data_IF_061359583595
#
_entry.id   IF_061359583595
#
_cell.length_a   1.000
_cell.length_b   1.000
_cell.length_c   1.000
_cell.angle_alpha   90.00
_cell.angle_beta   90.00
_cell.angle_gamma   90.00
#
_symmetry.space_group_name_H-M   'P 1'
#
loop_
_entity.id
_entity.type
_entity.pdbx_description
1 polymer ?
#
# COMPACT_ATOMS: atom_id res chain seq x y z
N UNK A 1 15.72 0.77 -45.69
CA UNK A 1 16.44 -0.13 -45.29
C UNK A 1 15.05 -0.61 -44.27
N UNK A 2 14.26 -1.97 -45.02
CA UNK A 2 13.24 -2.05 -44.16
C UNK A 2 12.93 -2.50 -43.03
N UNK A 3 12.82 -1.82 -41.85
CA UNK A 3 12.60 -2.70 -40.88
C UNK A 3 11.48 -3.78 -40.59
N UNK A 4 12.03 -4.58 -39.87
CA UNK A 4 11.25 -6.00 -40.01
C UNK A 4 10.22 -6.14 -38.97
N UNK A 5 8.85 -6.27 -38.45
CA UNK A 5 7.89 -6.35 -37.49
C UNK A 5 7.78 -7.28 -36.57
N UNK A 6 9.04 -8.31 -37.10
CA UNK A 6 9.24 -9.67 -36.28
C UNK A 6 9.56 -9.34 -34.71
N UNK A 7 9.33 -8.23 -34.32
CA UNK A 7 10.49 -7.65 -32.92
C UNK A 7 9.61 -6.65 -32.02
N UNK A 8 8.44 -6.48 -32.52
CA UNK A 8 7.81 -5.86 -31.30
C UNK A 8 7.65 -6.51 -30.05
N UNK A 9 8.44 -5.59 -29.11
CA UNK A 9 8.53 -6.04 -27.52
C UNK A 9 6.72 -5.88 -27.29
N UNK A 10 6.91 -7.16 -26.53
CA UNK A 10 4.88 -7.02 -26.23
C UNK A 10 4.39 -6.05 -25.33
N UNK A 11 5.11 -4.57 -25.26
CA UNK A 11 4.29 -4.38 -24.59
C UNK A 11 4.99 -2.61 -25.04
N UNK A 12 4.56 -1.23 -25.33
CA UNK A 12 4.33 -0.20 -24.96
C UNK A 12 4.44 0.57 -24.36
N UNK A 13 5.23 0.85 -23.28
CA UNK A 13 5.17 1.49 -21.55
C UNK A 13 5.80 2.43 -21.95
N UNK A 14 4.79 3.91 -21.17
CA UNK A 14 6.08 5.22 -21.56
C UNK A 14 5.73 5.40 -20.00
N UNK A 15 6.92 4.90 -18.67
CA UNK A 15 6.63 5.46 -17.93
C UNK A 15 7.61 6.50 -17.42
N UNK A 16 7.24 7.69 -17.25
CA UNK A 16 7.80 8.61 -16.11
C UNK A 16 8.34 8.27 -14.97
N UNK A 17 9.82 8.02 -14.76
CA UNK A 17 10.35 8.18 -13.70
C UNK A 17 10.91 9.24 -12.87
N UNK A 18 10.81 9.73 -11.87
CA UNK A 18 11.08 11.52 -11.78
C UNK A 18 12.73 11.11 -10.78
N UNK A 19 13.43 11.26 -10.93
CA UNK A 19 14.43 11.69 -9.95
C UNK A 19 14.65 12.33 -8.39
N UNK A 20 13.77 13.49 -8.64
CA UNK A 20 13.00 13.86 -7.27
C UNK A 20 11.87 13.70 -7.42
N UNK A 21 10.85 14.21 -6.11
CA UNK A 21 9.73 14.28 -5.72
C UNK A 21 8.77 15.43 -6.21
N UNK A 22 8.28 15.73 -7.03
CA UNK A 22 7.16 16.97 -7.34
C UNK A 22 6.33 17.09 -5.79
N UNK A 23 6.94 17.42 -5.03
CA UNK A 23 6.37 18.77 -3.69
C UNK A 23 6.93 17.61 -2.42
N UNK A 24 6.28 17.93 -1.07
CA UNK A 24 6.40 17.52 -0.31
C UNK A 24 5.91 16.43 0.38
N UNK A 25 5.13 15.64 -0.75
CA UNK A 25 4.37 14.58 -0.27
C UNK A 25 4.05 13.41 -1.81
N UNK A 26 5.57 13.01 -2.51
CA UNK A 26 5.45 11.51 -3.06
C UNK A 26 5.69 10.75 -2.64
N UNK A 27 4.26 9.53 -2.71
CA UNK A 27 4.30 8.02 -2.00
C UNK A 27 4.84 7.46 -3.39
N UNK A 28 4.53 6.33 -3.57
CA UNK A 28 4.99 5.50 -5.19
C UNK A 28 4.20 5.70 -6.23
N UNK A 29 4.53 6.79 -7.40
CA UNK A 29 4.25 6.74 -8.95
C UNK A 29 3.36 7.81 -8.60
N UNK A 30 3.03 8.41 -7.03
CA UNK A 30 1.69 9.43 -7.21
C UNK A 30 0.16 8.70 -6.70
N UNK A 31 0.17 7.13 -6.79
CA UNK A 31 -0.51 6.36 -7.24
C UNK A 31 -1.38 6.75 -6.04
N UNK A 32 -2.55 6.96 -6.39
CA UNK A 32 -4.46 6.20 -5.64
C UNK A 32 -4.29 5.19 -5.45
N UNK A 33 -4.97 4.56 -4.36
CA UNK A 33 -5.40 3.50 -3.53
C UNK A 33 -6.63 3.36 -4.40
N UNK A 34 -7.11 3.87 -5.76
CA UNK A 34 -8.55 4.04 -6.35
C UNK A 34 -8.95 3.11 -6.91
N UNK A 35 -9.64 1.86 -6.39
CA UNK A 35 -10.63 0.74 -6.30
C UNK A 35 -11.88 1.95 -6.54
N UNK A 36 -12.00 3.32 -6.50
CA UNK A 36 -12.88 3.86 -7.40
C UNK A 36 -13.11 4.32 -8.61
N UNK A 37 -14.45 3.57 -9.32
CA UNK A 37 -14.16 3.72 -10.71
C UNK A 37 -14.36 5.47 -10.70
N UNK A 38 -13.17 5.68 -11.83
CA UNK A 38 -13.84 6.89 -12.35
C UNK A 38 -14.38 7.22 -13.69
N UNK A 39 -15.36 6.66 -13.91
CA UNK A 39 -16.21 6.50 -15.12
C UNK A 39 -17.32 8.07 -14.40
N UNK A 40 -17.18 8.83 -15.46
CA UNK A 40 -18.20 10.47 -15.15
C UNK A 40 -17.16 10.95 -14.60
N UNK A 41 -15.85 10.99 -14.01
CA UNK A 41 -14.91 12.30 -13.44
C UNK A 41 -14.63 13.04 -14.84
N UNK A 42 -14.39 14.08 -14.77
CA UNK A 42 -13.29 14.53 -15.81
C UNK A 42 -11.97 14.40 -15.56
N UNK A 43 -11.68 14.19 -16.71
CA UNK A 43 -9.58 13.48 -16.67
C UNK A 43 -9.08 14.78 -17.95
N UNK A 44 -7.77 14.91 -17.63
CA UNK A 44 -6.95 16.01 -18.41
C UNK A 44 -6.01 15.36 -19.19
N UNK A 45 -5.95 15.07 -20.45
CA UNK A 45 -5.35 14.58 -21.09
C UNK A 45 -3.90 15.66 -21.81
N UNK A 46 -2.59 15.55 -21.92
CA UNK A 46 -1.69 16.24 -22.56
C UNK A 46 -0.49 15.62 -23.18
N UNK A 47 -0.50 15.76 -24.20
CA UNK A 47 0.65 14.85 -24.97
C UNK A 47 0.97 15.92 -26.54
N UNK A 48 1.52 15.40 -27.46
CA UNK A 48 2.05 16.04 -29.02
C UNK A 48 0.94 14.67 -29.89
N UNK A 49 0.11 15.93 -30.72
CA UNK A 49 0.19 14.34 -32.20
C UNK A 49 1.03 13.61 -32.70
N UNK A 50 1.12 12.46 -32.71
CA UNK A 50 2.19 11.55 -33.70
C UNK A 50 1.93 12.03 -35.14
N UNK A 51 0.91 12.47 -35.84
CA UNK A 51 0.30 12.88 -37.02
C UNK A 51 1.08 14.36 -37.82
N UNK A 52 1.13 15.12 -36.58
CA UNK A 52 1.40 16.56 -36.86
C UNK A 52 3.04 16.81 -36.60
N UNK A 53 3.15 17.94 -37.94
CA UNK A 53 4.50 18.31 -37.92
C UNK A 53 4.37 19.63 -36.30
N UNK A 54 3.20 19.97 -36.48
CA UNK A 54 3.17 21.51 -34.97
C UNK A 54 3.64 20.84 -33.71
N UNK A 55 4.95 21.54 -33.40
CA UNK A 55 5.37 21.41 -32.12
C UNK A 55 4.81 22.28 -30.69
N UNK A 56 3.12 22.03 -31.59
CA UNK A 56 2.47 22.29 -30.00
C UNK A 56 1.69 20.97 -28.78
N UNK A 57 2.27 21.33 -27.74
CA UNK A 57 1.42 20.63 -26.74
C UNK A 57 -0.09 20.69 -26.98
N UNK A 58 -0.57 19.51 -27.12
CA UNK A 58 -2.42 19.77 -27.10
C UNK A 58 -2.20 19.00 -25.34
N UNK A 59 -3.61 19.97 -25.17
CA UNK A 59 -4.45 19.86 -23.61
C UNK A 59 -5.70 19.80 -23.72
N UNK A 60 -6.26 19.19 -23.28
CA UNK A 60 -7.56 18.72 -22.92
C UNK A 60 -8.70 18.38 -22.31
N UNK A 61 -9.72 18.38 -21.77
CA UNK A 61 -10.27 17.94 -20.42
C UNK A 61 -11.96 17.53 -20.87
N UNK A 62 -12.00 15.52 -20.48
CA UNK A 62 -13.10 14.88 -20.81
C UNK A 62 -13.34 14.02 -19.89
N UNK A 63 -14.71 13.68 -19.80
CA UNK A 63 -15.17 12.85 -18.76
C UNK A 63 -14.91 11.35 -19.12
N UNK A 64 -14.34 10.57 -18.37
CA UNK A 64 -13.68 8.94 -18.34
C UNK A 64 -15.49 8.58 -18.89
N UNK A 65 -15.34 7.60 -19.79
CA UNK A 65 -16.53 6.87 -20.21
C UNK A 65 -16.87 5.30 -19.93
N UNK A 66 -15.45 4.92 -19.55
CA UNK A 66 -15.30 3.82 -18.94
C UNK A 66 -14.05 3.78 -18.51
N UNK A 67 -14.48 2.67 -16.61
CA UNK A 67 -13.03 2.52 -16.51
C UNK A 67 -13.65 0.94 -16.14
N UNK A 68 -12.26 0.06 -16.15
CA UNK A 68 -12.27 -1.52 -16.47
C UNK A 68 -11.93 -1.65 -15.14
N UNK A 69 -11.11 -1.02 -14.24
CA UNK A 69 -9.74 -1.52 -13.58
C UNK A 69 -8.50 -1.31 -13.92
N UNK A 70 -8.17 -2.06 -15.56
CA UNK A 70 -7.34 -1.85 -16.08
C UNK A 70 -6.92 -0.44 -16.78
N UNK A 71 -8.30 0.00 -17.75
CA UNK A 71 -7.96 0.82 -18.87
C UNK A 71 -8.98 2.04 -18.13
N UNK A 72 -8.98 3.22 -18.72
CA UNK A 72 -9.97 4.37 -18.77
C UNK A 72 -10.12 4.54 -20.16
N UNK A 73 -11.25 4.92 -20.55
CA UNK A 73 -11.52 4.97 -21.57
C UNK A 73 -12.82 7.00 -21.66
N UNK A 74 -12.18 7.35 -23.07
CA UNK A 74 -12.69 8.73 -22.79
C UNK A 74 -12.64 9.23 -24.22
N UNK A 75 -13.69 10.50 -24.29
CA UNK A 75 -13.27 10.41 -26.32
C UNK A 75 -12.86 12.26 -26.18
N UNK A 76 -11.23 12.20 -26.34
CA UNK A 76 -10.30 13.54 -26.41
C UNK A 76 -10.42 13.52 -27.85
N UNK A 77 -10.57 14.64 -28.79
CA UNK A 77 -9.88 14.64 -29.81
C UNK A 77 -8.15 15.31 -29.86
N UNK A 78 -7.58 13.92 -29.87
CA UNK A 78 -6.33 13.64 -30.11
C UNK A 78 -6.20 13.45 -30.99
N UNK A 79 -6.29 13.85 -32.36
CA UNK A 79 -6.00 13.81 -33.63
C UNK A 79 -4.58 13.15 -33.78
N UNK A 80 -4.75 11.81 -33.66
CA UNK A 80 -3.44 10.33 -33.63
C UNK A 80 -2.55 10.63 -31.95
N UNK A 81 -3.04 11.24 -31.07
CA UNK A 81 -2.36 10.89 -29.36
C UNK A 81 -1.66 10.48 -30.08
N UNK A 82 -0.36 10.97 -29.68
CA UNK A 82 1.11 9.98 -28.96
C UNK A 82 0.89 9.19 -27.79
N UNK A 83 1.22 7.87 -28.39
CA UNK A 83 1.26 6.82 -26.94
C UNK A 83 1.86 7.60 -25.98
N UNK A 84 1.68 7.42 -24.82
CA UNK A 84 2.95 8.12 -23.69
C UNK A 84 2.15 9.15 -22.61
N UNK A 85 1.23 9.85 -23.15
CA UNK A 85 0.42 10.91 -22.66
C UNK A 85 0.18 10.69 -21.57
N UNK A 86 0.38 11.65 -20.30
CA UNK A 86 -0.24 11.44 -18.38
C UNK A 86 -1.78 12.06 -18.58
N UNK A 87 -2.15 10.94 -18.11
CA UNK A 87 -3.81 11.42 -17.87
C UNK A 87 -4.00 12.00 -16.44
N UNK A 88 -4.51 13.33 -16.50
CA UNK A 88 -4.22 13.63 -14.93
C UNK A 88 -6.08 13.89 -14.62
N UNK A 89 -6.13 14.07 -13.09
CA UNK A 89 -7.75 13.73 -12.76
C UNK A 89 -7.34 15.54 -12.43
N UNK A 90 -9.20 15.84 -11.64
CA UNK A 90 -9.09 17.17 -11.50
C UNK A 90 -8.36 17.90 -10.54
N UNK A 91 -7.95 16.67 -9.51
CA UNK A 91 -6.69 16.97 -8.62
C UNK A 91 -5.35 17.16 -9.29
N UNK A 92 -5.00 17.18 -10.63
CA UNK A 92 -3.86 16.98 -11.07
C UNK A 92 -2.53 15.75 -10.69
N UNK A 93 -3.33 15.14 -10.74
CA UNK A 93 -2.73 13.47 -9.89
C UNK A 93 -3.17 13.11 -11.38
N UNK A 94 -1.80 11.92 -11.45
CA UNK A 94 -1.44 10.85 -12.92
C UNK A 94 -2.47 9.95 -12.19
N UNK A 95 -3.47 9.52 -13.05
CA UNK A 95 -4.36 8.34 -12.94
C UNK A 95 -4.32 7.61 -14.26
N UNK A 96 -3.76 7.55 -15.49
CA UNK A 96 -3.55 6.79 -16.42
C UNK A 96 -2.05 7.44 -17.12
N UNK A 97 -1.81 6.83 -18.10
CA UNK A 97 -0.88 6.75 -19.55
C UNK A 97 -1.54 6.30 -20.33
N UNK A 98 -2.01 7.82 -21.67
CA UNK A 98 -3.15 7.43 -22.90
C UNK A 98 -1.88 6.47 -23.87
N UNK A 99 -2.59 5.49 -24.44
CA UNK A 99 -1.78 4.31 -25.03
C UNK A 99 -2.58 4.00 -26.65
N UNK A 100 -3.28 5.04 -26.67
CA UNK A 100 -3.85 5.07 -28.34
C UNK A 100 -5.69 5.49 -28.12
N UNK A 101 -6.61 4.29 -29.10
CA UNK A 101 -7.75 4.32 -29.34
C UNK A 101 -8.21 2.79 -29.78
N UNK A 102 -9.90 2.61 -29.52
CA UNK A 102 -10.13 1.70 -29.62
C UNK A 102 -11.36 1.97 -30.72
N UNK A 103 -11.84 1.56 -31.35
CA UNK A 103 -13.09 1.50 -32.54
C UNK A 103 -14.45 0.63 -32.02
N UNK A 104 -15.46 1.50 -31.18
CA UNK A 104 -16.40 1.17 -31.30
C UNK A 104 -17.55 1.35 -32.40
N UNK A 105 -17.99 0.53 -33.24
CA UNK A 105 -19.28 0.33 -34.58
C UNK A 105 -18.38 1.94 -35.67
N UNK A 106 -19.05 3.03 -35.31
CA UNK A 106 -18.63 4.04 -36.13
C UNK A 106 -17.99 5.11 -35.30
N UNK A 107 -17.29 4.82 -33.59
CA UNK A 107 -16.78 5.77 -32.98
C UNK A 107 -15.57 5.02 -32.41
N UNK A 108 -14.59 5.97 -32.51
CA UNK A 108 -13.25 6.19 -32.07
C UNK A 108 -13.37 6.80 -30.59
N UNK A 109 -12.96 5.66 -29.42
CA UNK A 109 -12.58 5.96 -28.40
C UNK A 109 -11.10 6.04 -28.01
N UNK A 110 -10.84 7.23 -27.09
CA UNK A 110 -9.37 6.79 -26.49
C UNK A 110 -9.39 5.87 -25.21
N UNK A 111 -7.80 5.34 -25.31
CA UNK A 111 -7.54 4.78 -23.98
C UNK A 111 -6.64 4.82 -23.65
N UNK A 112 -6.53 5.08 -22.31
CA UNK A 112 -5.33 4.79 -20.99
C UNK A 112 -5.19 3.66 -20.40
N UNK A 113 -3.69 3.37 -20.10
CA UNK A 113 -3.61 1.97 -18.88
C UNK A 113 -3.78 3.09 -17.84
N UNK A 114 -4.56 2.68 -16.78
CA UNK A 114 -4.86 2.78 -15.46
C UNK A 114 -3.91 2.61 -14.42
N UNK A 115 -3.36 3.77 -14.06
CA UNK A 115 -2.08 3.41 -13.13
C UNK A 115 -3.26 3.09 -11.79
N UNK A 116 -2.97 2.23 -11.44
CA UNK A 116 -3.01 1.23 -10.11
C UNK A 116 -2.43 0.66 -9.12
N UNK A 117 -2.42 0.11 -8.06
CA UNK A 117 -1.63 -0.52 -7.83
C UNK A 117 -1.64 -2.08 -8.32
N UNK A 118 -2.68 -2.67 -8.76
CA UNK A 118 -2.65 -3.98 -9.94
C UNK A 118 -1.33 -4.37 -10.34
N UNK A 119 -1.34 -2.94 -11.35
CA UNK A 119 -0.41 -2.96 -12.56
C UNK A 119 0.77 -2.40 -12.09
N UNK A 120 1.20 -2.36 -10.42
CA UNK A 120 2.01 -2.14 -10.15
C UNK A 120 3.60 -3.01 -9.71
N UNK A 121 3.09 -4.16 -9.88
CA UNK A 121 4.00 -5.26 -9.72
C UNK A 121 4.44 -5.83 -11.19
N UNK A 122 3.59 -5.55 -12.40
CA UNK A 122 3.81 -5.83 -13.86
C UNK A 122 4.85 -4.55 -14.54
N UNK A 123 4.43 -3.63 -13.95
CA UNK A 123 5.66 -2.30 -14.28
C UNK A 123 6.58 -2.56 -14.00
N UNK A 124 6.92 -2.84 -12.74
CA UNK A 124 8.41 -3.14 -11.81
C UNK A 124 8.52 -4.47 -12.64
N UNK A 125 8.33 -5.47 -13.02
CA UNK A 125 8.87 -6.73 -13.56
C UNK A 125 9.40 -6.29 -14.65
N UNK A 126 9.15 -5.47 -15.71
CA UNK A 126 9.60 -5.25 -17.05
C UNK A 126 10.23 -3.87 -17.53
N UNK A 127 10.78 -3.23 -16.05
CA UNK A 127 11.14 -2.34 -16.10
C UNK A 127 13.17 -2.67 -15.55
N UNK A 128 14.04 -2.39 -16.73
CA UNK A 128 15.24 -3.10 -16.29
C UNK A 128 15.90 -1.60 -15.13
N UNK A 129 16.70 -2.44 -14.21
CA UNK A 129 17.50 -1.74 -13.35
C UNK A 129 16.57 -0.84 -12.15
N UNK A 130 14.91 -1.26 -12.52
CA UNK A 130 14.24 -0.61 -11.28
C UNK A 130 12.91 -1.60 -10.68
N UNK A 131 13.48 -1.18 -9.16
CA UNK A 131 12.21 -2.40 -8.43
C UNK A 131 11.49 -1.46 -7.52
N UNK A 132 10.02 -2.68 -7.50
CA UNK A 132 9.52 -2.01 -6.00
C UNK A 132 9.71 -2.63 -4.84
N UNK A 133 10.71 -3.54 -4.70
CA UNK A 133 11.47 -4.12 -3.59
C UNK A 133 11.04 -3.21 -2.60
N UNK A 134 10.71 -3.90 -1.08
CA UNK A 134 10.91 -3.05 0.30
C UNK A 134 9.69 -2.24 0.39
N UNK A 135 9.64 -1.67 1.06
CA UNK A 135 8.69 -0.87 2.04
C UNK A 135 8.04 0.53 1.22
N UNK A 136 6.47 0.07 0.68
CA UNK A 136 6.11 1.51 0.06
C UNK A 136 4.70 2.30 0.47
N UNK A 137 5.07 3.23 0.64
CA UNK A 137 3.38 3.93 1.05
C UNK A 137 3.08 4.62 -0.09
N UNK A 138 1.76 3.57 -0.42
CA UNK A 138 0.94 3.71 -1.43
C UNK A 138 -0.23 4.30 -1.05
N UNK A 139 -1.14 5.45 -1.00
CA UNK A 139 -2.47 6.06 -0.31
C UNK A 139 -2.32 6.13 1.22
N UNK A 140 -0.76 6.57 1.53
CA UNK A 140 -1.23 6.45 2.99
C UNK A 140 -1.12 4.76 3.96
N UNK A 141 -1.31 4.12 3.14
CA UNK A 141 -1.02 2.58 3.56
C UNK A 141 0.32 2.38 3.35
N UNK A 142 1.18 1.75 4.17
CA UNK A 142 2.41 0.78 3.92
C UNK A 142 2.05 -0.48 3.31
N UNK A 143 3.06 -1.00 2.63
CA UNK A 143 2.82 -2.29 1.89
C UNK A 143 4.34 -2.56 2.00
N UNK A 144 4.65 -3.92 1.89
CA UNK A 144 5.95 -4.54 2.00
C UNK A 144 6.46 -5.15 0.64
N UNK A 145 7.08 -4.71 -0.39
CA UNK A 145 7.47 -6.30 -1.84
C UNK A 145 8.22 -6.59 -1.70
N UNK A 146 8.48 -7.88 -2.00
CA UNK A 146 9.55 -9.19 -2.61
C UNK A 146 9.89 -9.59 -3.31
N UNK A 147 10.66 -9.30 -4.37
CA UNK A 147 11.09 -9.97 -6.10
C UNK A 147 9.57 -9.50 -6.83
N UNK A 148 9.28 -8.05 -6.70
CA UNK A 148 8.11 -7.58 -7.32
C UNK A 148 6.37 -8.05 -6.45
N UNK A 149 6.35 -8.81 -5.56
CA UNK A 149 5.28 -9.10 -4.78
C UNK A 149 5.08 -8.80 -3.84
N UNK A 150 3.43 -8.30 -3.60
CA UNK A 150 2.84 -7.82 -2.20
C UNK A 150 2.94 -8.63 -1.38
N UNK A 151 3.72 -8.41 -0.36
CA UNK A 151 3.54 -9.82 0.92
C UNK A 151 2.39 -9.81 1.51
N UNK A 152 1.85 -10.81 2.19
CA UNK A 152 0.83 -10.74 3.04
C UNK A 152 1.16 -11.45 4.47
N UNK A 153 0.86 -11.52 5.93
CA UNK A 153 1.01 -12.05 6.83
C UNK A 153 1.80 -11.81 7.48
N UNK A 154 2.96 -12.66 8.57
CA UNK A 154 4.16 -12.29 9.25
C UNK A 154 5.39 -12.35 8.22
N UNK A 155 6.12 -11.24 8.50
CA UNK A 155 7.28 -10.99 8.06
C UNK A 155 8.10 -10.69 8.78
N UNK A 156 9.17 -10.98 8.76
CA UNK A 156 10.54 -10.74 9.47
C UNK A 156 11.30 -9.73 8.38
N UNK A 157 11.65 -8.83 9.02
CA UNK A 157 12.33 -7.35 7.87
C UNK A 157 13.22 -6.72 8.43
N UNK A 158 14.71 -7.26 8.65
CA UNK A 158 16.09 -6.15 9.43
C UNK A 158 15.43 -6.75 10.97
N UNK A 159 15.55 -7.68 11.36
CA UNK A 159 15.36 -8.35 12.59
C UNK A 159 14.10 -7.81 13.21
N UNK A 160 12.92 -7.33 12.75
CA UNK A 160 11.72 -6.71 13.06
C UNK A 160 10.30 -7.52 12.53
N UNK A 161 9.74 -7.97 12.93
CA UNK A 161 8.04 -8.50 12.83
C UNK A 161 7.78 -7.83 12.99
N UNK A 162 6.49 -7.62 11.41
CA UNK A 162 5.74 -6.65 10.77
C UNK A 162 4.30 -8.27 10.58
N UNK A 163 3.38 -7.63 10.57
CA UNK A 163 2.44 -8.06 10.22
C UNK A 163 1.51 -7.28 9.10
N UNK A 164 1.11 -7.79 7.92
CA UNK A 164 0.53 -7.65 6.92
C UNK A 164 -0.63 -8.27 6.32
N UNK A 165 -2.16 -7.41 6.29
CA UNK A 165 -3.42 -8.14 6.09
C UNK A 165 -3.02 -9.05 4.60
N UNK A 166 -4.29 -9.54 4.70
CA UNK A 166 -4.57 -9.83 3.14
C UNK A 166 -4.61 -9.30 2.11
N UNK A 167 -4.77 -7.81 2.08
CA UNK A 167 -4.37 -6.59 0.91
C UNK A 167 -3.33 -6.53 1.07
N UNK A 168 -2.48 -7.13 2.01
CA UNK A 168 -1.14 -6.70 1.84
C UNK A 168 -0.70 -5.21 2.84
N UNK A 169 -1.76 -4.49 3.57
CA UNK A 169 -1.67 -3.14 4.16
C UNK A 169 -1.18 -3.94 5.48
N UNK A 170 -0.27 -2.82 5.90
CA UNK A 170 0.80 -3.10 7.03
C UNK A 170 -0.16 -2.72 8.43
N UNK A 171 -0.06 -3.47 9.31
CA UNK A 171 -0.96 -3.66 10.72
C UNK A 171 -0.11 -2.78 11.34
N UNK A 172 -1.40 -2.15 12.44
CA UNK A 172 -0.19 -1.48 13.54
C UNK A 172 -1.26 -1.40 14.94
N UNK A 173 -0.92 -1.08 15.84
CA UNK A 173 -1.74 -1.55 17.08
C UNK A 173 -2.02 -3.22 18.01
N UNK A 174 -3.31 -3.59 18.82
CA UNK A 174 -3.69 -4.43 18.73
C UNK A 174 -4.45 -5.64 17.58
N UNK A 175 -3.27 -6.86 17.51
CA UNK A 175 -3.48 -7.65 16.56
C UNK A 175 -3.85 -8.65 16.90
N UNK A 176 -5.55 -9.43 16.54
CA UNK A 176 -5.37 -10.86 16.92
C UNK A 176 -4.89 -11.72 15.92
N UNK A 177 -3.91 -12.38 15.70
CA UNK A 177 -3.68 -13.66 14.77
C UNK A 177 -3.79 -15.22 15.43
N UNK A 178 -4.45 -15.78 14.88
CA UNK A 178 -4.84 -17.43 14.97
C UNK A 178 -4.75 -17.75 16.50
N UNK A 179 -5.77 -17.27 17.14
CA UNK A 179 -6.03 -17.28 18.29
C UNK A 179 -5.28 -16.58 19.60
N UNK A 180 -4.19 -15.92 19.15
CA UNK A 180 -3.15 -14.91 19.68
C UNK A 180 -2.96 -13.50 19.31
N UNK A 181 -2.95 -13.04 20.62
CA UNK A 181 -3.21 -11.08 21.11
C UNK A 181 -1.46 -10.96 20.64
N UNK A 182 -1.56 -9.73 19.77
CA UNK A 182 0.17 -9.42 19.26
C UNK A 182 -0.29 -7.83 19.42
N UNK A 183 1.24 -7.20 19.51
CA UNK A 183 0.85 -5.71 19.19
C UNK A 183 1.94 -5.20 18.73
N UNK A 184 1.30 -4.47 17.61
CA UNK A 184 2.29 -3.93 16.54
C UNK A 184 2.38 -2.32 16.70
N UNK A 185 4.04 -1.70 17.11
CA UNK A 185 3.93 -0.76 16.96
C UNK A 185 3.01 0.71 16.25
N UNK A 186 2.06 1.41 17.00
CA UNK A 186 1.62 2.48 16.19
C UNK A 186 1.80 3.33 14.79
N UNK A 187 2.84 3.91 15.32
CA UNK A 187 3.72 4.24 14.12
C UNK A 187 4.67 3.50 12.99
N UNK A 188 5.42 2.62 13.59
CA UNK A 188 6.21 1.81 12.84
C UNK A 188 5.72 0.81 12.16
N UNK A 189 4.84 -0.03 12.84
CA UNK A 189 3.97 -1.42 12.51
C UNK A 189 5.22 -2.43 12.88
N UNK A 190 6.62 -2.14 13.70
CA UNK A 190 7.32 -3.47 14.36
C UNK A 190 5.98 -4.20 15.64
N UNK A 191 6.51 -5.22 15.49
CA UNK A 191 5.86 -6.17 16.78
C UNK A 191 6.89 -5.58 18.06
N UNK A 192 5.73 -5.70 19.24
CA UNK A 192 6.62 -5.32 20.28
C UNK A 192 6.73 -6.80 21.21
N UNK A 193 7.76 -6.57 22.02
CA UNK A 193 8.06 -8.17 23.15
C UNK A 193 8.39 -7.78 24.25
N UNK A 194 8.10 -8.15 25.32
CA UNK A 194 8.32 -8.01 26.50
C UNK A 194 7.02 -6.84 27.19
N UNK A 195 7.33 -6.64 28.10
CA UNK A 195 6.55 -5.18 29.11
C UNK A 195 6.47 -4.19 28.13
N UNK A 196 4.58 -3.79 27.75
CA UNK A 196 4.04 -2.55 27.31
C UNK A 196 2.97 -2.26 28.04
N UNK A 197 3.35 -1.34 27.63
CA UNK A 197 2.00 -0.26 28.37
C UNK A 197 1.19 0.66 27.22
N UNK A 198 0.05 0.08 27.24
CA UNK A 198 -1.08 0.97 26.25
C UNK A 198 -2.05 2.68 27.34
N UNK A 199 -1.66 3.25 27.20
CA UNK A 199 -2.37 4.22 27.97
C UNK A 199 -2.21 3.96 29.60
N UNK A 200 -2.78 3.98 30.29
CA UNK A 200 -2.04 3.59 31.83
C UNK A 200 -2.18 1.88 31.87
N UNK A 201 -2.23 1.05 31.18
CA UNK A 201 -2.65 -0.37 31.03
C UNK A 201 -0.95 -1.04 31.09
N UNK A 202 -0.82 -1.91 31.64
CA UNK A 202 0.34 -2.61 31.09
C UNK A 202 -0.32 -4.10 30.76
N UNK A 203 0.90 -5.03 29.98
CA UNK A 203 0.49 -6.13 29.37
C UNK A 203 1.68 -6.28 29.53
N UNK A 204 2.67 -7.64 28.58
CA UNK A 204 3.06 -9.02 28.83
C UNK A 204 3.21 -9.48 27.60
N UNK A 205 3.85 -9.20 26.75
CA UNK A 205 4.11 -10.01 25.41
C UNK A 205 5.34 -10.55 25.13
N UNK A 206 5.01 -11.76 24.76
CA UNK A 206 6.33 -13.04 25.03
C UNK A 206 7.87 -12.19 23.92
N UNK A 207 8.87 -12.73 25.12
CA UNK A 207 9.87 -12.01 24.43
C UNK A 207 10.32 -12.45 23.27
N UNK A 208 10.12 -13.75 22.96
CA UNK A 208 10.33 -14.57 21.46
C UNK A 208 9.10 -14.74 20.74
N UNK A 209 8.06 -14.90 20.51
CA UNK A 209 7.08 -15.43 19.80
C UNK A 209 6.07 -13.89 19.80
N UNK A 210 6.19 -12.61 20.68
CA UNK A 210 5.63 -11.73 20.97
C UNK A 210 4.01 -11.65 21.34
N UNK A 211 3.15 -13.03 21.37
CA UNK A 211 1.95 -13.27 22.32
C UNK A 211 1.28 -12.76 23.32
N UNK A 212 0.58 -11.94 23.37
CA UNK A 212 0.15 -11.60 25.10
C UNK A 212 -0.27 -12.60 26.13
N UNK A 213 0.64 -12.08 27.01
CA UNK A 213 0.20 -13.67 27.78
C UNK A 213 -1.34 -12.81 28.87
N UNK A 214 -1.21 -13.99 29.65
CA UNK A 214 -2.39 -13.80 30.43
C UNK A 214 -2.38 -15.16 31.95
N UNK A 215 -2.87 -14.44 32.92
CA UNK A 215 -2.39 -15.22 34.15
C UNK A 215 -1.20 -15.34 34.90
N UNK A 216 -1.00 -15.98 35.86
CA UNK A 216 0.82 -15.93 36.37
C UNK A 216 2.17 -15.57 35.02
N UNK A 217 2.91 -14.84 35.16
CA UNK A 217 3.88 -15.07 34.78
C UNK A 217 4.99 -14.66 35.88
N UNK A 218 6.37 -15.28 35.28
CA UNK A 218 7.61 -14.53 36.06
C UNK A 218 8.51 -14.09 35.42
N UNK A 219 8.98 -13.02 35.56
CA UNK A 219 10.14 -11.95 35.03
C UNK A 219 11.21 -11.31 36.05
N UNK A 220 12.06 -11.63 35.62
CA UNK A 220 13.18 -10.78 36.68
C UNK A 220 13.31 -11.37 37.86
N UNK A 221 12.70 -12.65 38.36
CA UNK A 221 12.66 -13.26 39.41
C UNK A 221 11.64 -13.16 40.44
N UNK A 222 10.31 -12.28 40.02
CA UNK A 222 9.41 -11.87 40.12
C UNK A 222 7.88 -12.26 39.89
N UNK A 223 6.39 -13.28 40.63
CA UNK A 223 5.46 -12.68 39.93
C UNK A 223 4.80 -11.84 39.55
N UNK A 224 3.88 -11.61 38.37
CA UNK A 224 2.97 -11.44 38.32
C UNK A 224 1.72 -11.34 37.57
N UNK A 225 0.49 -10.94 37.88
CA UNK A 225 -0.48 -11.72 37.24
C UNK A 225 -1.21 -10.63 36.00
N UNK A 226 -1.08 -11.41 34.99
CA UNK A 226 -2.04 -10.46 34.02
C UNK A 226 -3.88 -11.12 33.91
N UNK A 227 -4.60 -10.12 33.81
CA UNK A 227 -5.73 -10.67 33.82
C UNK A 227 -6.42 -11.71 32.78
N UNK A 228 -8.19 -11.64 32.23
CA UNK A 228 -8.44 -12.06 30.91
C UNK A 228 -8.11 -11.56 29.31
N UNK A 229 -7.90 -10.09 30.04
CA UNK A 229 -7.75 -9.72 28.90
C UNK A 229 -6.10 -8.94 28.73
N UNK A 230 -5.15 -9.58 29.33
CA UNK A 230 -3.44 -9.70 29.39
C UNK A 230 -3.64 -7.98 30.31
N UNK A 231 -4.22 -7.26 31.12
CA UNK A 231 -3.67 -6.26 31.83
C UNK A 231 -3.44 -6.57 33.36
N UNK A 232 -2.01 -5.97 33.49
CA UNK A 232 -1.86 -6.27 34.84
C UNK A 232 -2.30 -6.15 36.03
N UNK A 233 -2.49 -6.81 37.06
CA UNK A 233 -3.27 -6.52 37.80
C UNK A 233 -2.43 -5.52 38.90
N UNK A 234 -3.10 -5.25 39.80
CA UNK A 234 -1.90 -4.11 40.89
C UNK A 234 -3.24 -4.63 42.53
N UNK A 235 -2.64 -4.50 43.95
CA UNK A 235 -3.42 -4.38 44.73
C UNK A 235 -4.14 -5.49 45.17
N UNK A 236 -4.90 -5.77 46.02
CA UNK A 236 -5.56 -6.73 46.59
C UNK A 236 -6.36 -7.48 45.56
N UNK A 237 -6.24 -8.97 45.05
CA UNK A 237 -6.97 -9.40 43.88
C UNK A 237 -7.43 -10.96 43.97
N UNK A 238 -7.98 -11.49 44.11
CA UNK A 238 -8.93 -13.01 43.78
C UNK A 238 -8.71 -13.75 42.56
N UNK A 239 -7.81 -14.47 43.03
CA UNK A 239 -7.95 -15.52 41.59
C UNK A 239 -7.75 -17.21 42.20
N UNK A 240 -8.51 -17.84 41.64
CA UNK A 240 -8.66 -19.29 42.27
C UNK A 240 -9.23 -19.45 43.58
N UNK A 241 -10.05 -18.21 43.87
CA UNK A 241 -10.48 -18.35 45.51
C UNK A 241 -9.36 -17.89 46.81
N UNK A 242 -8.47 -17.48 46.38
CA UNK A 242 -7.52 -17.00 47.01
C UNK A 242 -6.80 -15.35 46.95
N UNK A 243 -6.68 -14.68 48.09
CA UNK A 243 -6.31 -13.37 47.89
C UNK A 243 -5.03 -13.50 47.70
N UNK A 244 -4.07 -12.34 46.73
CA UNK A 244 -3.01 -12.34 46.47
C UNK A 244 -3.02 -10.53 46.43
N UNK A 245 -2.00 -10.49 46.91
CA UNK A 245 -1.74 -8.89 46.68
C UNK A 245 -0.37 -8.39 45.90
N UNK A 246 -0.64 -7.55 45.21
CA UNK A 246 0.67 -7.23 44.09
C UNK A 246 0.72 -5.50 44.54
N UNK A 247 1.70 -5.25 44.44
CA UNK A 247 2.56 -3.75 44.15
C UNK A 247 1.73 -3.15 43.05
N UNK A 248 2.24 -2.32 43.37
CA UNK A 248 1.93 -0.91 41.91
C UNK A 248 2.65 -1.17 41.01
N UNK A 249 3.87 -1.58 40.96
CA UNK A 249 4.84 -2.27 40.16
C UNK A 249 3.72 -3.59 40.14
N UNK A 250 2.79 -4.12 39.85
CA UNK A 250 2.47 -5.53 39.48
C UNK A 250 3.10 -6.62 40.00
N UNK A 251 4.38 -6.49 41.35
CA UNK A 251 5.03 -7.55 41.41
C UNK A 251 4.09 -7.94 42.83
N UNK A 252 3.94 -9.71 42.97
CA UNK A 252 3.52 -10.02 43.95
C UNK A 252 4.46 -9.98 45.29
N UNK A 253 3.56 -9.88 46.26
CA UNK A 253 4.37 -9.60 47.48
C UNK A 253 3.29 -10.37 48.66
#
# INVERSE_FOLDING_TARGET
>A
MSDNPSTHSKNDLALLVLEEPIGTKTGTLGLSSLSTNLSGLNVTVTGYSALSEAVQMYTDTRNVIRDTGDFLYYDVDTYGGASGAAVYDASHRVVGVHIGNESRGSDIVNLAVKLNEQNLSFIYSILEGHSIDGWKLISGTWYYYKNSTKQTGWQSINGKWYYLETSGSMSTGWKYVRGRWYYLDKTNGDMKTGWYKDGSTWYYLDPTNGDMKTGWIKVGGNWYYLNSSGAMVTGSQTIDGKVYNFASSGEWI
#
